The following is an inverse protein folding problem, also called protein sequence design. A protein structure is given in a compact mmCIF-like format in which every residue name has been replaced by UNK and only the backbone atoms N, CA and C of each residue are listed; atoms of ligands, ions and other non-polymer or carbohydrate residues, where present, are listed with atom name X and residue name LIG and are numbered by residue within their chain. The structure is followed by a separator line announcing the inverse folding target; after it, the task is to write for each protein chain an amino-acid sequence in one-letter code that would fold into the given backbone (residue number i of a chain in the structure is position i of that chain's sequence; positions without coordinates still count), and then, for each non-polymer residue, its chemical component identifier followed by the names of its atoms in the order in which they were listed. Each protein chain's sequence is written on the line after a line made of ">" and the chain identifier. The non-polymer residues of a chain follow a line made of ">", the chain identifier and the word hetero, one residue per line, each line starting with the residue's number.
data_IF_646072801485
#
_entry.id   IF_646072801485
#
_cell.length_a   1.000
_cell.length_b   1.000
_cell.length_c   1.000
_cell.angle_alpha   90.00
_cell.angle_beta   90.00
_cell.angle_gamma   90.00
#
_symmetry.space_group_name_H-M   'P 1'
#
loop_
_entity.id
_entity.type
_entity.pdbx_description
1 polymer ?
#
# COMPACT_ATOMS: atom_id res chain seq x y z
N UNK A 1 -13.67 14.73 16.54
CA UNK A 1 -13.00 14.41 16.50
C UNK A 1 -13.18 13.54 14.81
N UNK A 2 -12.13 14.00 13.98
CA UNK A 2 -12.31 13.27 12.49
C UNK A 2 -12.26 11.88 12.29
N UNK A 3 -12.51 10.70 12.40
CA UNK A 3 -11.96 9.28 12.13
C UNK A 3 -11.19 9.37 11.06
N UNK A 4 -9.99 9.53 11.51
CA UNK A 4 -8.87 9.11 10.29
C UNK A 4 -9.17 7.95 9.91
N UNK A 5 -9.77 7.49 8.49
CA UNK A 5 -9.73 6.57 7.73
C UNK A 5 -8.05 5.97 7.77
N UNK A 6 -7.84 4.78 8.47
CA UNK A 6 -6.93 4.22 7.86
C UNK A 6 -6.69 2.91 7.17
N UNK A 7 -5.92 3.29 6.03
CA UNK A 7 -5.72 2.06 4.83
C UNK A 7 -4.10 1.48 4.85
N UNK A 8 -4.45 0.22 4.89
CA UNK A 8 -3.20 -0.47 5.25
C UNK A 8 -2.68 -1.00 3.25
N UNK A 9 -1.84 -0.94 3.08
CA UNK A 9 -0.96 -1.70 1.67
C UNK A 9 -1.25 -3.36 1.54
N UNK A 10 -2.44 -3.62 1.13
CA UNK A 10 -2.71 -5.37 0.93
C UNK A 10 -1.99 -5.96 0.03
N UNK A 11 -0.56 -6.72 -0.01
CA UNK A 11 -0.56 -7.96 -0.96
C UNK A 11 -1.54 -8.14 -1.81
N UNK A 12 -2.54 -8.87 -0.67
CA UNK A 12 -3.90 -9.61 -1.94
C UNK A 12 -4.28 -8.31 -3.08
N UNK A 13 -4.73 -6.95 -2.67
CA UNK A 13 -4.77 -6.49 -3.59
C UNK A 13 -3.60 -5.20 -4.92
N UNK A 14 -2.42 -5.98 -4.22
CA UNK A 14 -1.13 -5.69 -5.48
C UNK A 14 -1.59 -7.35 -6.33
N UNK A 15 -1.70 -8.36 -5.93
CA UNK A 15 -1.66 -9.70 -6.78
C UNK A 15 -3.14 -9.25 -7.89
N UNK A 16 -4.06 -8.93 -6.98
CA UNK A 16 -5.46 -8.56 -7.93
C UNK A 16 -4.98 -7.65 -9.36
N UNK A 17 -4.38 -6.05 -8.68
CA UNK A 17 -4.22 -5.36 -9.35
C UNK A 17 -3.04 -5.64 -10.49
N UNK A 18 -1.59 -6.31 -9.90
CA UNK A 18 -0.92 -6.38 -11.02
C UNK A 18 -0.90 -7.68 -11.83
N UNK A 19 -1.25 -8.62 -11.22
CA UNK A 19 -1.47 -10.26 -11.38
C UNK A 19 -0.29 -11.25 -10.73
N UNK A 20 0.09 -12.12 -10.44
CA UNK A 20 0.61 -13.11 -9.84
C UNK A 20 2.14 -13.31 -10.42
N UNK A 21 2.21 -12.96 -11.58
CA UNK A 21 3.63 -12.72 -12.05
C UNK A 21 4.56 -11.30 -11.91
N UNK A 22 3.71 -10.10 -11.86
CA UNK A 22 4.49 -8.98 -11.16
C UNK A 22 4.87 -9.58 -9.71
N UNK A 23 3.81 -9.85 -8.89
CA UNK A 23 3.75 -9.98 -7.66
C UNK A 23 5.24 -10.83 -7.50
N UNK A 24 5.99 -12.29 -8.38
CA UNK A 24 6.83 -12.66 -8.35
C UNK A 24 8.29 -11.76 -8.63
N UNK A 25 8.12 -11.20 -9.29
CA UNK A 25 8.94 -10.18 -9.31
C UNK A 25 9.39 -8.70 -8.30
N UNK A 26 8.22 -8.39 -8.04
CA UNK A 26 8.39 -7.37 -7.06
C UNK A 26 8.14 -8.36 -5.56
N UNK A 27 8.40 -9.80 -5.24
CA UNK A 27 8.02 -10.66 -4.10
C UNK A 27 8.14 -9.91 -2.61
N UNK A 28 9.84 -9.90 -2.28
CA UNK A 28 10.44 -9.52 -1.61
C UNK A 28 10.28 -7.85 -0.88
N UNK A 29 9.64 -7.02 -1.46
CA UNK A 29 9.39 -5.34 -1.44
C UNK A 29 7.40 -5.78 -0.79
N UNK A 30 7.06 -6.70 -1.97
CA UNK A 30 5.56 -6.56 -1.66
C UNK A 30 4.99 -7.21 -0.36
N UNK A 31 5.89 -8.39 0.04
CA UNK A 31 5.93 -8.91 1.37
C UNK A 31 6.01 -8.03 2.58
N UNK A 32 7.47 -7.21 2.12
CA UNK A 32 8.03 -6.11 3.31
C UNK A 32 6.70 -5.74 3.43
N UNK A 33 6.59 -4.74 3.04
CA UNK A 33 5.12 -3.75 3.14
C UNK A 33 4.19 -4.29 3.17
N UNK A 34 3.81 -5.76 2.98
CA UNK A 34 2.15 -6.48 3.61
C UNK A 34 2.06 -5.68 4.49
N UNK A 35 0.39 -5.40 4.81
CA UNK A 35 0.04 -4.79 6.05
C UNK A 35 0.56 -3.06 7.30
N UNK A 36 1.41 -2.54 6.05
CA UNK A 36 1.98 -1.33 6.56
C UNK A 36 1.18 -0.53 6.23
N UNK A 37 0.81 0.50 7.36
CA UNK A 37 -0.25 1.64 6.88
C UNK A 37 0.35 2.68 6.00
N UNK A 38 -0.87 3.26 5.39
CA UNK A 38 -0.52 3.99 4.24
C UNK A 38 -1.75 5.10 4.61
N UNK A 39 -1.35 6.36 4.29
CA UNK A 39 -1.80 7.57 4.20
C UNK A 39 -2.29 7.97 3.22
N UNK A 40 -3.15 8.57 2.97
CA UNK A 40 -4.44 9.17 1.64
C UNK A 40 -3.35 10.37 1.19
N UNK A 41 -2.57 10.62 0.32
CA UNK A 41 -2.15 11.47 -0.07
C UNK A 41 -2.80 12.69 -0.93
N UNK A 42 -3.23 12.25 -2.29
CA UNK A 42 -3.52 13.41 -3.34
C UNK A 42 -4.33 12.44 -4.38
N UNK A 43 -5.30 12.90 -4.59
CA UNK A 43 -5.86 12.11 -6.00
C UNK A 43 -6.10 10.21 -5.26
N UNK A 44 -5.75 9.22 -6.04
CA UNK A 44 -5.63 7.68 -5.86
C UNK A 44 -4.46 7.28 -5.13
N UNK A 45 -3.51 8.02 -5.12
CA UNK A 45 -2.35 7.56 -4.62
C UNK A 45 -2.74 8.09 -3.16
N UNK A 46 -1.70 6.85 -2.68
CA UNK A 46 -1.59 6.57 -1.10
C UNK A 46 0.30 7.27 -0.69
N UNK A 47 0.29 7.51 0.48
CA UNK A 47 1.94 7.38 0.56
C UNK A 47 2.04 6.55 1.41
N UNK A 48 3.15 5.82 2.14
CA UNK A 48 3.85 5.54 3.38
C UNK A 48 5.61 5.36 3.62
N UNK A 49 5.48 5.70 4.50
CA UNK A 49 7.08 5.77 4.75
C UNK A 49 8.04 4.80 5.18
N UNK A 50 8.15 3.78 4.43
CA UNK A 50 9.00 2.70 4.74
C UNK A 50 10.17 2.81 5.78
N UNK A 51 10.97 4.04 5.74
CA UNK A 51 12.51 4.41 6.36
C UNK A 51 12.08 6.09 6.63
N UNK A 52 13.01 6.16 7.29
CA UNK A 52 12.98 8.03 7.51
C UNK A 52 13.53 9.03 6.56
N UNK A 53 13.90 8.74 5.56
CA UNK A 53 14.28 9.39 3.86
C UNK A 53 13.53 8.98 3.33
N UNK A 54 12.31 7.85 3.19
CA UNK A 54 12.06 7.67 1.89
C UNK A 54 10.72 7.38 2.18
N UNK A 55 10.29 7.59 1.21
CA UNK A 55 8.07 8.14 0.60
C UNK A 55 7.97 7.19 -0.36
N UNK A 56 7.46 6.44 0.22
CA UNK A 56 6.95 5.28 -1.16
C UNK A 56 5.09 6.07 -1.63
N UNK A 57 4.96 6.06 -2.94
CA UNK A 57 3.58 5.80 -3.51
C UNK A 57 2.94 4.89 -4.27
N UNK A 58 1.64 4.60 -3.51
CA UNK A 58 1.43 3.73 -3.82
C UNK A 58 -0.38 3.98 -4.24
N UNK A 59 -0.76 2.82 -5.16
CA UNK A 59 -2.07 3.43 -5.77
C UNK A 59 -3.00 2.97 -4.74
N UNK A 60 -4.43 3.48 -4.15
CA UNK A 60 -4.98 3.42 -3.73
C UNK A 60 -5.84 1.82 -3.77
N UNK A 61 -5.78 1.28 -5.15
CA UNK A 61 -6.25 0.39 -5.48
C UNK A 61 -5.11 -0.87 -4.80
N UNK A 62 -4.27 -0.76 -4.48
CA UNK A 62 -2.83 -1.69 -3.78
C UNK A 62 -3.51 -1.70 -2.67
N UNK A 63 -4.52 -0.68 -1.81
CA UNK A 63 -4.49 -0.74 -0.06
C UNK A 63 -6.04 -1.17 0.50
N UNK A 64 -6.26 -1.37 1.34
CA UNK A 64 -7.32 -1.65 2.07
C UNK A 64 -7.69 -1.06 3.72
N UNK A 65 -9.20 -0.46 3.12
CA UNK A 65 -9.50 0.37 4.83
C UNK A 65 -9.45 -0.70 5.79
N UNK A 66 -8.90 -0.35 6.56
CA UNK A 66 -8.36 -1.03 8.24
C UNK A 66 -9.70 -0.44 9.18
N UNK A 67 -10.54 -1.25 9.47
CA UNK A 67 -12.05 -0.47 10.22
C UNK A 67 -11.41 -0.48 11.56
#
# INVERSE_FOLDING_TARGET
>A
MAKKERYVFSKKKYIESKGEKEYLKSKEWVDKYNGVEVTHFIGNSFKFEPDEHSIMFVPRDWCEKKK
#
